data_IF_716005714355
#
_entry.id   IF_716005714355
#
_cell.length_a   1.000
_cell.length_b   1.000
_cell.length_c   1.000
_cell.angle_alpha   90.00
_cell.angle_beta   90.00
_cell.angle_gamma   90.00
#
_symmetry.space_group_name_H-M   'P 1'
#
loop_
_entity.id
_entity.type
_entity.pdbx_description
1 polymer ?
#
# COMPACT_ATOMS: atom_id res chain seq x y z
N UNK A 1 18.01 9.90 -16.01
CA UNK A 1 18.22 10.98 -15.26
C UNK A 1 18.95 12.20 -15.89
N UNK A 2 19.67 12.33 -16.81
CA UNK A 2 19.93 13.00 -17.50
C UNK A 2 19.53 14.62 -18.89
N UNK A 3 18.57 13.66 -18.52
CA UNK A 3 17.55 14.72 -19.32
C UNK A 3 16.54 15.26 -18.99
N UNK A 4 16.27 16.11 -17.85
CA UNK A 4 15.22 16.73 -17.55
C UNK A 4 15.38 18.36 -17.83
N UNK A 5 14.33 19.12 -17.99
CA UNK A 5 14.59 20.23 -18.19
C UNK A 5 14.95 20.73 -16.61
N UNK A 6 15.96 21.86 -16.37
CA UNK A 6 16.37 22.44 -15.65
C UNK A 6 15.92 23.77 -15.41
N UNK A 7 15.06 24.26 -14.27
CA UNK A 7 14.61 25.78 -13.89
C UNK A 7 14.86 25.80 -12.51
N UNK A 8 15.68 27.03 -12.81
CA UNK A 8 16.65 27.39 -11.56
C UNK A 8 17.44 26.52 -10.62
N UNK A 9 18.24 25.69 -11.29
CA UNK A 9 18.83 24.35 -10.48
C UNK A 9 17.84 23.46 -10.21
N UNK A 10 16.77 23.11 -10.58
CA UNK A 10 15.79 21.83 -10.21
C UNK A 10 15.29 21.29 -11.17
N UNK A 11 15.21 19.91 -11.12
CA UNK A 11 15.10 19.26 -12.67
C UNK A 11 13.53 19.08 -12.47
N UNK A 12 13.09 19.79 -13.33
CA UNK A 12 11.58 20.01 -13.40
C UNK A 12 10.91 17.97 -14.29
N UNK A 13 11.28 16.88 -13.35
CA UNK A 13 9.94 15.63 -13.70
C UNK A 13 8.34 16.09 -13.84
N UNK A 14 7.89 16.69 -14.74
CA UNK A 14 6.10 16.73 -14.83
C UNK A 14 5.65 15.12 -15.12
N UNK A 15 5.10 14.22 -13.87
CA UNK A 15 4.71 13.68 -14.34
C UNK A 15 3.02 14.03 -14.10
N UNK A 16 2.56 13.75 -15.99
CA UNK A 16 1.54 14.45 -16.59
C UNK A 16 0.37 13.33 -16.05
N UNK A 17 0.57 12.35 -16.03
CA UNK A 17 -0.31 11.17 -15.37
C UNK A 17 -1.12 11.88 -14.21
N UNK A 18 -0.14 11.80 -13.03
CA UNK A 18 -0.26 12.09 -12.20
C UNK A 18 -0.67 13.20 -11.57
N UNK A 19 -0.53 14.40 -12.36
CA UNK A 19 -0.90 16.02 -12.53
C UNK A 19 -2.24 15.63 -12.43
N UNK A 20 -3.00 14.81 -13.91
CA UNK A 20 -4.08 14.90 -13.80
C UNK A 20 -5.13 14.22 -12.95
N UNK A 21 -4.38 12.66 -12.47
CA UNK A 21 -5.34 12.05 -11.67
C UNK A 21 -5.66 12.92 -10.26
N UNK A 22 -4.36 14.08 -10.00
CA UNK A 22 -4.47 14.60 -8.84
C UNK A 22 -5.75 15.37 -8.78
N UNK A 23 -5.73 16.68 -10.13
CA UNK A 23 -6.45 17.47 -10.61
C UNK A 23 -7.84 16.64 -10.59
N UNK A 24 -8.09 15.74 -11.08
CA UNK A 24 -9.66 14.99 -10.88
C UNK A 24 -10.13 14.52 -9.85
N UNK A 25 -9.36 14.11 -9.17
CA UNK A 25 -9.35 13.51 -7.49
C UNK A 25 -9.82 14.73 -6.88
N UNK A 26 -9.19 16.06 -7.04
CA UNK A 26 -9.47 17.74 -6.13
C UNK A 26 -11.21 17.56 -7.02
N UNK A 27 -11.22 17.94 -8.38
CA UNK A 27 -12.41 18.24 -8.88
C UNK A 27 -13.35 16.90 -8.47
N UNK A 28 -13.18 15.99 -8.19
CA UNK A 28 -14.63 15.25 -7.59
C UNK A 28 -14.57 15.36 -5.90
N UNK A 29 -13.79 15.50 -5.74
CA UNK A 29 -14.08 16.13 -4.03
C UNK A 29 -14.69 16.84 -3.90
N UNK A 30 -14.61 18.62 -4.79
CA UNK A 30 -15.12 19.38 -4.67
C UNK A 30 -16.84 19.66 -5.18
N UNK A 31 -17.16 18.50 -6.10
CA UNK A 31 -18.53 17.87 -6.41
C UNK A 31 -19.31 17.46 -5.61
N UNK A 32 -18.29 17.09 -4.18
CA UNK A 32 -18.92 16.25 -3.03
C UNK A 32 -19.73 15.05 -3.38
N UNK A 33 -18.93 13.94 -3.43
CA UNK A 33 -19.17 12.70 -3.10
C UNK A 33 -19.87 11.96 -2.44
N UNK A 34 -21.08 12.06 -1.93
CA UNK A 34 -21.44 11.35 -0.94
C UNK A 34 -21.13 9.75 -0.82
N UNK A 35 -20.11 9.26 -0.11
CA UNK A 35 -19.85 7.75 -0.61
C UNK A 35 -20.72 6.99 0.46
N UNK A 36 -21.09 5.91 -0.60
CA UNK A 36 -22.22 4.82 -0.10
C UNK A 36 -21.16 3.81 1.16
N UNK A 37 -21.78 3.44 1.86
CA UNK A 37 -20.73 2.27 3.09
C UNK A 37 -21.03 1.12 2.51
N UNK A 38 -22.04 0.59 1.42
CA UNK A 38 -21.88 -0.43 0.36
C UNK A 38 -20.64 -0.45 -0.66
N UNK A 39 -20.82 0.49 -0.99
CA UNK A 39 -19.85 0.88 -2.14
C UNK A 39 -18.36 0.46 -1.64
N UNK A 40 -17.98 1.26 -0.20
CA UNK A 40 -16.99 1.41 0.21
C UNK A 40 -16.46 -0.26 0.73
N UNK A 41 -17.86 -0.94 1.04
CA UNK A 41 -17.46 -2.72 1.83
C UNK A 41 -17.12 -3.47 0.62
N UNK A 42 -17.40 -3.08 -0.81
CA UNK A 42 -17.52 -3.56 -1.94
C UNK A 42 -15.89 -3.48 -2.45
N UNK A 43 -15.51 -2.23 -2.65
CA UNK A 43 -14.30 -2.09 -2.94
C UNK A 43 -13.19 -3.10 -2.24
N UNK A 44 -13.38 -2.43 -0.61
CA UNK A 44 -12.19 -3.22 0.46
C UNK A 44 -12.21 -4.79 -0.17
N UNK A 45 -13.94 -5.45 -0.13
CA UNK A 45 -13.57 -6.93 -0.28
C UNK A 45 -12.97 -7.39 -1.61
N UNK A 46 -12.93 -6.11 -3.14
CA UNK A 46 -11.92 -6.26 -3.85
C UNK A 46 -10.77 -6.84 -3.57
N UNK A 47 -9.99 -5.62 -2.60
CA UNK A 47 -8.98 -5.44 -2.55
C UNK A 47 -8.62 -6.43 -1.64
N UNK A 48 -8.97 -7.19 -0.86
CA UNK A 48 -8.83 -8.28 -0.09
C UNK A 48 -8.60 -9.47 -0.67
N UNK A 49 -9.66 -9.88 -1.73
CA UNK A 49 -9.84 -11.09 -2.67
C UNK A 49 -8.22 -10.72 -3.38
N UNK A 50 -8.49 -10.07 -4.46
CA UNK A 50 -7.47 -9.63 -4.99
C UNK A 50 -5.65 -10.06 -4.19
N UNK A 51 -5.42 -9.75 -2.85
CA UNK A 51 -4.36 -10.05 -2.03
C UNK A 51 -4.43 -11.49 -1.52
N UNK A 52 -5.44 -11.78 -1.21
CA UNK A 52 -5.58 -13.11 -1.20
C UNK A 52 -5.47 -14.19 -2.03
N UNK A 53 -5.66 -14.05 -3.64
CA UNK A 53 -5.68 -14.66 -5.03
C UNK A 53 -3.96 -14.60 -4.96
N UNK A 54 -3.21 -13.37 -4.47
CA UNK A 54 -1.35 -13.01 -4.87
C UNK A 54 -1.04 -14.11 -4.26
N UNK A 55 -1.60 -14.04 -2.76
CA UNK A 55 -1.11 -14.94 -1.80
C UNK A 55 -1.09 -16.45 -2.05
N UNK A 56 -2.07 -16.30 -2.27
CA UNK A 56 -2.76 -18.42 -2.93
C UNK A 56 -1.70 -18.80 -3.76
N UNK A 57 -1.67 -17.87 -5.36
CA UNK A 57 -1.16 -18.48 -6.09
C UNK A 57 0.75 -18.47 -5.91
N UNK A 58 1.04 -17.43 -5.17
CA UNK A 58 2.33 -17.16 -4.78
C UNK A 58 3.26 -18.02 -4.35
N UNK A 59 2.40 -18.32 -2.65
CA UNK A 59 2.65 -19.21 -2.01
C UNK A 59 2.98 -20.84 -2.55
N UNK A 60 2.56 -20.64 -3.90
CA UNK A 60 2.92 -22.27 -4.25
C UNK A 60 4.01 -21.98 -5.34
N UNK A 61 4.32 -21.07 -5.64
CA UNK A 61 5.62 -20.95 -6.18
C UNK A 61 6.74 -20.21 -5.47
N UNK A 62 7.07 -20.19 -4.16
CA UNK A 62 8.13 -19.70 -3.12
C UNK A 62 9.27 -20.45 -3.51
N UNK A 63 10.63 -19.68 -4.05
CA UNK A 63 11.74 -20.34 -4.07
C UNK A 63 12.69 -20.34 -2.46
N UNK A 64 12.85 -21.05 -1.87
CA UNK A 64 13.29 -20.42 -0.48
C UNK A 64 14.46 -20.16 -0.55
N UNK A 65 15.17 -20.24 -2.07
CA UNK A 65 16.57 -18.94 -2.10
C UNK A 65 16.54 -18.23 -2.02
N UNK A 66 15.27 -17.68 -2.87
CA UNK A 66 15.11 -16.06 -2.96
C UNK A 66 15.42 -15.32 -1.35
N UNK A 67 15.07 -16.12 -0.16
CA UNK A 67 14.95 -15.48 0.70
C UNK A 67 17.07 -15.64 1.50
N UNK A 68 17.97 -16.24 0.67
CA UNK A 68 18.94 -15.77 1.16
C UNK A 68 20.08 -14.73 -0.12
N UNK A 69 20.74 -13.52 0.61
CA UNK A 69 20.70 -13.00 1.78
C UNK A 69 19.46 -12.57 2.00
N UNK A 70 18.92 -12.66 3.40
CA UNK A 70 17.56 -12.29 4.46
C UNK A 70 17.35 -10.98 4.36
N UNK A 71 18.80 -10.53 4.69
CA UNK A 71 19.44 -8.94 5.05
C UNK A 71 20.71 -8.59 4.57
N UNK A 72 20.53 -8.56 3.30
CA UNK A 72 21.49 -7.73 2.72
C UNK A 72 22.21 -6.49 2.93
N UNK A 73 21.25 -5.96 3.52
CA UNK A 73 21.67 -4.41 4.02
C UNK A 73 21.82 -4.14 5.56
N UNK A 74 21.78 -5.46 5.77
CA UNK A 74 21.89 -5.80 7.67
C UNK A 74 20.99 -4.54 7.86
N UNK A 75 21.13 -4.13 9.42
CA UNK A 75 20.37 -3.90 10.09
C UNK A 75 19.54 -2.20 9.88
N UNK A 76 20.61 -1.53 9.30
CA UNK A 76 20.63 -0.32 8.47
C UNK A 76 19.35 -0.40 7.35
N UNK A 77 19.14 -1.49 6.47
CA UNK A 77 18.35 -1.05 5.49
C UNK A 77 17.33 -1.61 6.24
N UNK A 78 17.15 -2.46 7.16
CA UNK A 78 15.68 -2.56 7.68
C UNK A 78 15.26 -1.71 8.34
N UNK A 79 15.65 -0.94 8.92
CA UNK A 79 15.12 0.36 9.94
C UNK A 79 14.86 1.70 8.75
N UNK A 80 15.42 1.61 7.94
CA UNK A 80 15.38 2.55 6.75
C UNK A 80 14.32 2.23 6.01
N UNK A 81 13.58 0.94 5.14
CA UNK A 81 12.55 0.15 4.77
C UNK A 81 11.26 -0.04 6.25
N UNK A 82 11.35 -0.14 7.35
CA UNK A 82 10.60 0.20 8.09
C UNK A 82 10.14 1.46 8.31
N UNK A 83 10.44 2.73 7.73
CA UNK A 83 10.20 3.85 7.99
C UNK A 83 9.54 4.21 6.73
N UNK A 84 9.86 3.30 5.33
CA UNK A 84 9.06 3.52 3.98
C UNK A 84 7.95 2.50 4.33
N UNK A 85 8.11 1.80 4.98
CA UNK A 85 6.80 0.77 4.42
C UNK A 85 5.99 1.05 5.88
N UNK A 86 6.42 2.46 7.01
CA UNK A 86 5.35 2.97 7.59
C UNK A 86 4.57 3.81 6.93
N UNK A 87 4.35 4.50 6.19
CA UNK A 87 3.49 5.41 4.73
C UNK A 87 2.49 4.58 4.07
N UNK A 88 2.53 2.86 4.27
CA UNK A 88 1.57 1.98 3.98
C UNK A 88 0.62 2.21 5.20
N UNK A 89 0.38 2.12 6.66
CA UNK A 89 -0.20 2.85 7.14
C UNK A 89 -0.78 3.62 7.34
N UNK A 90 -0.91 4.82 6.62
CA UNK A 90 -1.61 6.02 6.35
C UNK A 90 -2.98 6.01 5.92
N UNK A 91 -3.83 6.44 6.86
CA UNK A 91 -5.11 6.34 7.19
C UNK A 91 -6.38 5.32 8.04
N UNK A 92 -5.65 5.29 9.07
CA UNK A 92 -6.31 4.22 10.03
C UNK A 92 -7.21 5.42 10.63
N UNK A 93 -6.99 6.66 10.73
CA UNK A 93 -7.34 7.85 11.06
C UNK A 93 -8.56 8.01 10.18
N UNK A 94 -8.56 8.05 9.15
CA UNK A 94 -9.97 8.31 8.51
C UNK A 94 -11.11 7.29 9.23
N UNK A 95 -10.70 6.40 9.59
CA UNK A 95 -11.73 5.70 10.69
C UNK A 95 -12.65 6.33 11.30
N UNK A 96 -12.14 7.06 11.88
CA UNK A 96 -12.77 8.33 12.88
C UNK A 96 -13.75 9.44 12.58
N UNK A 97 -13.74 9.47 11.57
CA UNK A 97 -14.76 10.23 10.33
C UNK A 97 -16.21 9.60 10.39
N UNK A 98 -16.09 8.38 10.63
CA UNK A 98 -17.59 7.10 10.24
C UNK A 98 -17.82 7.34 12.02
N UNK A 99 -17.27 8.36 13.03
CA UNK A 99 -17.65 8.13 14.07
C UNK A 99 -19.63 8.33 14.65
N UNK A 100 -19.98 9.22 13.78
CA UNK A 100 -21.22 9.64 13.56
C UNK A 100 -21.99 8.55 13.12
N UNK A 101 -21.77 7.90 12.75
CA UNK A 101 -22.58 6.58 12.34
C UNK A 101 -21.86 5.10 12.95
N UNK A 102 -21.21 4.99 14.04
CA UNK A 102 -20.64 3.86 14.41
C UNK A 102 -22.10 4.12 15.86
N UNK A 103 -22.65 2.49 15.98
CA UNK A 103 -23.47 2.35 17.09
C UNK A 103 -22.40 2.42 18.34
N UNK A 104 -22.27 3.30 19.49
CA UNK A 104 -21.32 2.43 20.69
C UNK A 104 -20.20 3.15 19.93
N UNK A 105 -19.77 4.91 20.34
CA UNK A 105 -18.18 4.88 19.02
C UNK A 105 -17.19 4.59 20.15
N UNK A 106 -17.54 4.42 21.20
CA UNK A 106 -16.62 4.86 22.27
C UNK A 106 -15.62 3.57 22.71
N UNK A 107 -16.33 2.34 22.35
CA UNK A 107 -16.06 1.35 22.33
C UNK A 107 -15.73 0.51 20.94
N UNK A 108 -16.70 0.88 19.89
CA UNK A 108 -16.45 0.24 18.73
C UNK A 108 -14.98 1.07 17.35
N UNK A 109 -14.95 2.13 17.89
CA UNK A 109 -14.36 2.85 17.64
C UNK A 109 -12.79 2.38 17.07
N UNK A 110 -12.43 2.35 18.64
CA UNK A 110 -10.70 1.84 19.00
C UNK A 110 -10.95 0.52 18.86
N UNK A 111 -11.56 -0.34 18.62
CA UNK A 111 -11.68 -1.84 18.38
C UNK A 111 -11.62 -1.84 16.57
N UNK A 112 -12.33 -1.01 15.94
CA UNK A 112 -12.38 -1.10 14.60
C UNK A 112 -10.84 -0.41 14.11
N UNK A 113 -10.30 0.41 14.51
CA UNK A 113 -8.99 1.58 14.17
C UNK A 113 -8.10 -0.13 15.02
N UNK A 114 -8.00 -0.52 15.87
CA UNK A 114 -6.84 -1.80 16.36
C UNK A 114 -7.08 -2.71 15.67
N UNK A 115 -8.14 -3.27 15.44
CA UNK A 115 -8.24 -4.71 14.70
C UNK A 115 -8.29 -4.00 13.22
N UNK A 116 -8.49 -3.55 12.86
CA UNK A 116 -8.27 -3.62 11.28
C UNK A 116 -6.80 -2.93 11.06
N UNK A 117 -5.79 -2.10 11.78
CA UNK A 117 -4.45 -2.10 11.70
C UNK A 117 -4.07 -3.62 11.67
N UNK A 118 -4.24 -4.39 13.15
CA UNK A 118 -3.81 -5.64 13.64
C UNK A 118 -4.16 -6.96 11.74
N UNK A 119 -5.20 -6.78 11.66
CA UNK A 119 -5.21 -7.16 9.89
C UNK A 119 -3.96 -6.86 9.40
N UNK A 120 -4.22 -5.38 8.55
CA UNK A 120 -3.75 -5.32 7.64
C UNK A 120 -2.13 -5.54 8.26
N UNK A 121 -1.77 -5.01 9.15
CA UNK A 121 0.12 -5.67 9.28
C UNK A 121 0.13 -7.22 8.76
N UNK A 122 -0.73 -8.17 9.39
CA UNK A 122 -0.57 -9.67 9.15
C UNK A 122 -1.11 -9.52 7.29
N UNK A 123 -1.60 -8.97 7.09
CA UNK A 123 -1.68 -8.74 5.38
C UNK A 123 -0.24 -8.85 4.89
N UNK A 124 0.07 -7.55 5.03
CA UNK A 124 1.33 -6.82 4.59
C UNK A 124 2.51 -8.00 5.09
N UNK A 125 2.49 -8.37 6.12
CA UNK A 125 3.79 -9.47 6.39
C UNK A 125 3.94 -11.05 5.43
N UNK A 126 2.33 -11.21 5.37
CA UNK A 126 2.52 -12.44 4.37
C UNK A 126 2.56 -11.66 3.31
N UNK A 127 2.07 -10.87 2.10
CA UNK A 127 2.29 -10.26 0.85
C UNK A 127 3.69 -10.29 0.51
N UNK A 128 4.45 -9.64 1.98
CA UNK A 128 5.88 -9.44 1.75
C UNK A 128 6.64 -10.30 1.67
N UNK A 129 6.67 -11.27 2.67
CA UNK A 129 6.77 -13.08 2.57
C UNK A 129 7.03 -13.33 1.41
N UNK A 130 5.66 -13.62 0.52
CA UNK A 130 5.70 -14.20 -0.81
C UNK A 130 6.18 -13.24 -2.16
N UNK A 131 6.20 -12.24 -1.87
CA UNK A 131 6.78 -11.17 -3.14
C UNK A 131 8.61 -11.51 -2.74
N UNK A 132 8.78 -11.52 -1.91
CA UNK A 132 10.17 -11.93 -1.35
C UNK A 132 10.13 -13.30 -1.94
N UNK A 133 9.78 -14.02 -1.56
CA UNK A 133 9.93 -15.69 -1.76
C UNK A 133 9.98 -15.87 -3.39
N UNK A 134 9.14 -15.01 -4.35
CA UNK A 134 8.97 -15.33 -5.78
C UNK A 134 9.73 -14.83 -6.45
N UNK A 135 10.32 -13.28 -6.45
CA UNK A 135 11.09 -12.76 -7.10
C UNK A 135 12.55 -12.13 -6.53
N UNK A 136 13.74 -12.30 -6.90
CA UNK A 136 14.88 -12.03 -5.92
C UNK A 136 14.48 -10.52 -5.65
N UNK A 137 15.22 -10.40 -4.44
CA UNK A 137 15.05 -8.36 -3.82
C UNK A 137 15.14 -7.45 -4.74
N UNK A 138 16.85 -7.59 -5.59
CA UNK A 138 16.95 -7.05 -6.51
C UNK A 138 16.30 -6.52 -7.46
N UNK A 139 15.36 -7.52 -8.18
CA UNK A 139 14.51 -7.28 -8.97
C UNK A 139 12.72 -6.44 -8.64
N UNK A 140 12.51 -6.55 -7.21
CA UNK A 140 11.37 -5.60 -6.66
C UNK A 140 11.94 -4.35 -6.40
N UNK A 141 13.14 -3.79 -6.75
CA UNK A 141 13.11 -2.00 -7.03
C UNK A 141 12.71 -1.60 -7.72
N UNK A 142 11.80 -2.03 -8.82
CA UNK A 142 11.02 -1.17 -9.91
C UNK A 142 9.72 -0.54 -9.29
N UNK A 143 9.23 0.00 -9.74
CA UNK A 143 7.72 0.89 -9.75
C UNK A 143 6.99 0.05 -9.53
N UNK A 144 6.89 -1.45 -9.90
CA UNK A 144 5.66 -1.95 -10.19
C UNK A 144 5.49 -3.23 -9.35
N UNK A 145 6.09 -3.80 -8.28
CA UNK A 145 7.14 -4.80 -7.97
C UNK A 145 6.30 -6.13 -7.74
N UNK A 146 4.50 -6.16 -8.03
CA UNK A 146 3.75 -7.11 -8.21
C UNK A 146 3.63 -7.52 -9.73
N UNK A 147 3.76 -6.61 -10.62
CA UNK A 147 3.56 -6.75 -12.13
C UNK A 147 4.62 -7.79 -12.34
N UNK A 148 5.74 -7.78 -11.74
CA UNK A 148 7.23 -8.59 -12.15
C UNK A 148 7.01 -9.58 -10.98
N UNK A 149 6.21 -10.34 -9.98
CA UNK A 149 6.04 -11.09 -9.54
C UNK A 149 5.38 -12.26 -10.63
N UNK A 150 4.49 -11.98 -11.63
CA UNK A 150 4.26 -12.79 -12.05
C UNK A 150 4.32 -12.38 -14.26
#
# INVERSE_FOLDING_TARGET
MQTAPHIAGVPILVNIPAFVIVALITWLLVLGVRESARANNILVAIKLAVLAFFVVIGARHIDVRNYHPFAPNGFRGIHQGAAIVFFAYIGFDAISTAAEETRNPQRNMPLGILGGLAVCTIIYVVVGAVATGLVPYKQLLANDPLSQAF
#
